data_IF_511828049983
#
_entry.id   IF_511828049983
#
_cell.length_a   1.000
_cell.length_b   1.000
_cell.length_c   1.000
_cell.angle_alpha   90.00
_cell.angle_beta   90.00
_cell.angle_gamma   90.00
#
_symmetry.space_group_name_H-M   'P 1'
#
loop_
_entity.id
_entity.type
_entity.pdbx_description
1 polymer ?
#
# COMPACT_ATOMS: atom_id res chain seq x y z
N UNK A 1 23.04 2.09 -11.67
CA UNK A 1 21.42 2.37 -11.26
C UNK A 1 20.39 2.10 -11.21
N UNK A 2 20.63 0.60 -11.62
CA UNK A 2 19.57 -0.40 -11.18
C UNK A 2 19.71 -0.90 -10.15
N UNK A 3 21.12 -1.47 -9.76
CA UNK A 3 21.90 -1.83 -8.32
C UNK A 3 21.26 -0.93 -7.74
N UNK A 4 21.89 0.05 -7.33
CA UNK A 4 21.50 1.38 -6.56
C UNK A 4 19.37 1.25 -5.67
N UNK A 5 18.86 1.10 -7.01
CA UNK A 5 17.64 1.18 -7.04
C UNK A 5 17.01 0.11 -6.38
N UNK A 6 17.65 -1.48 -6.72
CA UNK A 6 17.13 -2.17 -5.56
C UNK A 6 17.43 -2.57 -4.42
N UNK A 7 19.18 -1.94 -4.11
CA UNK A 7 19.74 -1.75 -2.71
C UNK A 7 19.10 -0.61 -1.59
N UNK A 8 18.57 0.51 -2.39
CA UNK A 8 17.54 1.36 -1.82
C UNK A 8 16.13 1.43 -1.60
N UNK A 9 15.88 0.13 -2.43
CA UNK A 9 14.28 -0.37 -1.61
C UNK A 9 14.21 0.40 -0.57
N UNK A 10 12.54 0.43 -0.05
CA UNK A 10 11.96 0.91 0.99
C UNK A 10 11.42 -1.00 1.56
N UNK A 11 11.55 -2.16 1.56
CA UNK A 11 11.28 -3.39 1.82
C UNK A 11 11.21 -3.42 3.34
N UNK A 12 12.42 -3.12 3.60
CA UNK A 12 12.90 -3.04 4.80
C UNK A 12 12.18 -2.15 6.15
N UNK A 13 11.70 -1.05 5.37
CA UNK A 13 10.68 -0.49 6.52
C UNK A 13 9.57 -0.65 6.32
N UNK A 14 8.50 -1.61 5.00
CA UNK A 14 7.63 -2.43 5.05
C UNK A 14 7.63 -3.14 6.42
N UNK A 15 8.49 -4.19 6.25
CA UNK A 15 9.07 -5.42 6.86
C UNK A 15 9.15 -5.34 8.63
N UNK A 16 9.38 -4.01 8.64
CA UNK A 16 10.04 -3.76 10.29
C UNK A 16 9.21 -2.16 10.59
N UNK A 17 7.95 -2.24 10.14
CA UNK A 17 7.15 -0.93 10.54
C UNK A 17 7.01 -0.17 12.06
N UNK A 18 7.54 0.81 12.29
CA UNK A 18 7.43 1.66 13.72
C UNK A 18 6.03 1.79 14.25
N UNK A 19 5.42 1.66 15.19
CA UNK A 19 4.58 1.07 15.85
C UNK A 19 3.98 3.23 16.01
N UNK A 20 2.24 3.00 15.39
CA UNK A 20 2.16 4.26 15.18
C UNK A 20 2.21 4.98 13.47
N UNK A 21 3.27 3.99 12.62
CA UNK A 21 2.76 4.27 11.27
C UNK A 21 2.14 3.25 10.89
N UNK A 22 1.40 3.73 9.71
CA UNK A 22 0.47 3.01 8.90
C UNK A 22 0.50 3.32 7.16
N UNK A 23 0.93 1.55 6.66
CA UNK A 23 1.07 1.86 5.15
C UNK A 23 0.38 1.39 4.70
N UNK A 24 -0.26 1.74 3.65
CA UNK A 24 -1.37 1.43 2.71
C UNK A 24 -0.88 1.49 1.41
N UNK A 25 -1.07 0.11 0.96
CA UNK A 25 -0.76 -0.25 -0.69
C UNK A 25 -1.85 -0.55 -1.01
N UNK A 26 -1.93 0.30 -2.38
CA UNK A 26 -3.03 0.66 -3.61
C UNK A 26 -2.77 0.15 -4.60
N UNK A 27 -3.72 -1.60 -4.78
CA UNK A 27 -3.53 -1.95 -6.43
C UNK A 27 -4.86 -1.96 -6.81
N UNK A 28 -4.86 -1.08 -8.28
CA UNK A 28 -5.69 -1.30 -9.43
C UNK A 28 -6.30 -2.69 -9.82
N UNK A 29 -6.95 -2.88 -9.96
CA UNK A 29 -7.52 -4.01 -10.17
C UNK A 29 -7.66 -4.43 -11.69
N UNK A 30 -7.79 -3.47 -12.80
CA UNK A 30 -6.70 -3.69 -13.93
C UNK A 30 -6.24 -3.16 -14.47
N UNK A 31 -5.19 -2.80 -13.64
CA UNK A 31 -3.57 -2.40 -14.28
C UNK A 31 -3.29 -3.29 -15.11
N UNK A 32 -2.49 -3.21 -16.10
CA UNK A 32 -1.39 -4.45 -17.15
C UNK A 32 -0.44 -4.70 -16.44
N UNK A 33 0.04 -3.64 -15.71
CA UNK A 33 1.17 -3.79 -14.77
C UNK A 33 0.90 -4.52 -13.79
N UNK A 34 1.31 -5.74 -13.41
CA UNK A 34 1.19 -6.95 -13.01
C UNK A 34 2.33 -6.58 -11.68
N UNK A 35 2.19 -6.78 -10.45
CA UNK A 35 2.68 -7.12 -8.59
C UNK A 35 3.17 -8.61 -9.03
N UNK A 36 4.51 -8.32 -9.12
CA UNK A 36 5.39 -9.70 -8.50
C UNK A 36 4.32 -10.55 -7.52
N UNK A 37 4.37 -11.71 -7.45
CA UNK A 37 3.40 -13.03 -6.94
C UNK A 37 4.68 -12.73 -5.24
N UNK A 38 5.70 -12.37 -4.97
CA UNK A 38 6.68 -12.61 -4.22
C UNK A 38 6.38 -11.02 -3.94
N UNK A 39 5.78 -9.82 -4.54
CA UNK A 39 5.98 -8.66 -3.69
C UNK A 39 4.35 -8.62 -2.64
N UNK A 40 3.45 -9.38 -3.62
CA UNK A 40 2.12 -9.46 -2.83
C UNK A 40 2.11 -10.42 -1.38
N UNK A 41 3.21 -11.49 -1.94
CA UNK A 41 3.25 -12.43 -0.67
C UNK A 41 4.28 -11.43 1.02
N UNK A 42 5.33 -10.49 0.55
CA UNK A 42 5.53 -9.98 1.05
C UNK A 42 4.78 -9.12 1.84
N UNK A 43 3.90 -8.15 1.06
CA UNK A 43 2.91 -7.63 1.67
C UNK A 43 1.77 -7.77 2.82
N UNK A 44 1.57 -9.20 2.44
CA UNK A 44 0.51 -10.13 3.88
C UNK A 44 1.76 -10.43 4.51
N UNK A 45 2.44 -10.63 4.43
CA UNK A 45 3.58 -11.31 5.46
C UNK A 45 3.46 -10.34 6.56
N UNK A 46 3.57 -8.80 5.75
CA UNK A 46 3.77 -7.73 6.62
C UNK A 46 2.87 -7.08 7.47
N UNK A 47 1.65 -7.29 6.48
CA UNK A 47 -0.10 -6.92 7.22
C UNK A 47 -0.07 -8.16 8.28
N UNK A 48 0.59 -9.27 8.44
CA UNK A 48 0.00 -9.96 9.73
C UNK A 48 0.85 -9.34 11.00
N UNK A 49 2.31 -9.13 10.74
CA UNK A 49 3.06 -9.07 11.80
C UNK A 49 2.61 -7.15 11.94
N UNK A 50 2.29 -6.77 11.11
CA UNK A 50 2.24 -5.08 11.81
C UNK A 50 1.06 -5.33 12.74
N UNK A 51 0.20 -5.95 12.71
CA UNK A 51 -1.11 -6.42 13.42
C UNK A 51 -0.95 -7.33 14.62
N UNK A 52 0.34 -7.70 15.07
CA UNK A 52 0.83 -7.99 15.91
C UNK A 52 1.14 -7.10 16.93
N UNK A 53 2.24 -5.98 16.38
CA UNK A 53 2.97 -4.96 16.83
C UNK A 53 2.24 -4.05 16.54
N UNK A 54 1.20 -3.82 16.48
CA UNK A 54 0.47 -2.39 16.77
C UNK A 54 0.75 -1.56 15.85
N UNK A 55 1.44 -1.71 14.70
CA UNK A 55 1.57 -1.00 13.64
C UNK A 55 0.61 -1.49 12.44
N UNK A 56 0.33 -1.01 10.87
CA UNK A 56 -0.39 -0.44 10.10
C UNK A 56 0.16 -1.28 8.62
N UNK A 57 0.26 -2.77 8.42
CA UNK A 57 0.28 -2.25 6.71
C UNK A 57 -1.10 -3.06 6.86
N UNK A 58 -1.67 -2.15 5.24
CA UNK A 58 -3.11 -3.00 5.12
C UNK A 58 -3.26 -3.22 3.15
N UNK A 59 -3.04 -3.84 2.67
CA UNK A 59 -3.77 -4.05 1.27
C UNK A 59 -4.75 -3.83 0.54
N UNK A 60 -5.28 -2.38 -0.27
CA UNK A 60 -6.38 -2.29 -0.74
C UNK A 60 -6.49 -2.59 -2.30
N UNK A 61 -7.24 -2.98 -2.87
CA UNK A 61 -7.75 -3.49 -4.20
C UNK A 61 -8.68 -2.19 -4.55
N UNK A 62 -8.45 -1.30 -5.50
CA UNK A 62 -9.27 -0.55 -6.30
C UNK A 62 -9.81 -0.69 -7.45
N UNK A 63 -10.94 -1.49 -7.42
CA UNK A 63 -12.40 -1.95 -8.36
C UNK A 63 -12.18 -1.11 -9.51
N UNK A 64 -12.61 -1.85 -10.90
CA UNK A 64 -12.37 -0.55 -11.95
C UNK A 64 -11.56 0.12 -12.47
N UNK A 65 -10.01 0.05 -11.74
CA UNK A 65 -9.40 1.34 -12.06
C UNK A 65 -8.00 0.48 -13.07
N UNK A 66 -7.62 1.34 -13.61
CA UNK A 66 -6.31 0.87 -14.45
C UNK A 66 -5.28 1.64 -13.54
N UNK A 67 -4.17 2.41 -14.53
CA UNK A 67 -3.09 2.74 -13.92
C UNK A 67 -2.74 4.32 -13.05
N UNK A 68 -3.85 4.91 -13.56
CA UNK A 68 -4.20 6.60 -13.35
C UNK A 68 -5.39 5.96 -12.42
N UNK A 69 -5.04 5.36 -11.21
CA UNK A 69 -6.45 5.49 -10.19
C UNK A 69 -7.15 6.54 -9.40
N UNK A 70 -6.81 7.47 -9.62
CA UNK A 70 -7.35 9.13 -9.29
C UNK A 70 -8.32 9.00 -10.37
N UNK A 71 -8.09 9.25 -11.48
CA UNK A 71 -8.93 9.70 -12.94
C UNK A 71 -9.85 8.06 -12.87
N UNK A 72 -9.31 7.58 -12.78
CA UNK A 72 -10.41 5.68 -13.37
C UNK A 72 -11.53 5.84 -12.06
N UNK A 73 -10.98 5.77 -10.69
CA UNK A 73 -11.85 5.63 -9.82
C UNK A 73 -12.06 6.29 -8.68
N UNK A 74 -12.08 7.81 -9.09
CA UNK A 74 -12.07 8.90 -7.30
C UNK A 74 -12.25 8.68 -6.52
N UNK A 75 -13.93 8.12 -6.83
CA UNK A 75 -14.77 8.11 -5.27
C UNK A 75 -14.37 6.59 -4.79
N UNK A 76 -13.76 5.66 -5.03
CA UNK A 76 -13.41 4.52 -4.74
C UNK A 76 -11.76 4.46 -3.86
N UNK A 77 -11.08 5.45 -4.85
CA UNK A 77 -10.28 5.93 -3.74
C UNK A 77 -10.38 6.86 -2.78
N UNK A 78 -11.16 8.00 -2.93
CA UNK A 78 -11.67 8.50 -1.19
C UNK A 78 -12.21 7.66 -0.43
N UNK A 79 -13.06 6.64 -0.73
CA UNK A 79 -13.20 5.41 0.31
C UNK A 79 -12.55 4.99 1.24
N UNK A 80 -11.40 4.58 -0.13
CA UNK A 80 -10.34 3.76 1.16
C UNK A 80 -9.52 4.90 1.78
N UNK A 81 -9.37 5.93 1.53
CA UNK A 81 -8.77 7.17 2.07
C UNK A 81 -9.27 7.78 3.16
N UNK A 82 -10.58 8.07 3.05
CA UNK A 82 -11.47 8.65 3.96
C UNK A 82 -11.21 8.25 5.58
N UNK A 83 -10.34 7.36 5.80
CA UNK A 83 -9.70 7.40 7.51
C UNK A 83 -8.80 7.85 7.80
N UNK A 84 -7.64 8.36 6.89
CA UNK A 84 -6.48 9.03 6.85
C UNK A 84 -7.16 10.51 7.24
N UNK A 85 -8.51 11.10 6.60
CA UNK A 85 -8.46 12.53 6.90
C UNK A 85 -9.04 12.62 8.37
N UNK A 86 -9.42 11.44 9.05
CA UNK A 86 -10.28 12.04 10.44
C UNK A 86 -9.56 12.88 11.42
N UNK A 87 -7.88 12.73 11.36
CA UNK A 87 -7.20 13.79 12.18
C UNK A 87 -6.95 15.05 11.95
N UNK A 88 -7.02 15.72 10.33
CA UNK A 88 -7.06 16.82 10.42
C UNK A 88 -8.16 17.77 10.49
N UNK A 89 -8.10 18.48 11.70
CA UNK A 89 -8.75 19.29 11.93
C UNK A 89 -8.45 20.61 11.54
N UNK A 90 -9.15 21.13 10.21
CA UNK A 90 -8.59 22.71 10.19
C UNK A 90 -8.90 23.96 10.67
#
# INVERSE_FOLDING_TARGET
>A
MYQSYEETNLWKFVENLPQGVHVNFLKAERSLHRWALEDLQRIHAAEDLAAEEGAGVEMHVLEDAGHWVHADNPDGLFRILSSSFQGFKA
#
